data_IF_417469544896
#
_entry.id   IF_417469544896
#
_cell.length_a   1.000
_cell.length_b   1.000
_cell.length_c   1.000
_cell.angle_alpha   90.00
_cell.angle_beta   90.00
_cell.angle_gamma   90.00
#
_symmetry.space_group_name_H-M   'P 1'
#
loop_
_entity.id
_entity.type
_entity.pdbx_description
1 polymer ?
#
# COMPACT_ATOMS: atom_id res chain seq x y z
N UNK A 1 18.26 -15.27 -15.10
CA UNK A 1 16.93 -15.34 -13.54
C UNK A 1 16.72 -16.10 -12.84
N UNK A 2 16.66 -15.61 -11.25
CA UNK A 2 17.13 -17.11 -10.49
C UNK A 2 15.56 -16.99 -10.04
N UNK A 3 14.97 -18.29 -10.28
CA UNK A 3 13.49 -18.28 -9.48
C UNK A 3 13.34 -18.59 -7.94
N UNK A 4 14.76 -18.90 -7.61
CA UNK A 4 14.84 -19.03 -5.60
C UNK A 4 14.71 -17.57 -5.33
N UNK A 5 15.33 -16.27 -6.33
CA UNK A 5 15.26 -15.36 -5.55
C UNK A 5 14.23 -14.71 -5.39
N UNK A 6 13.31 -15.03 -6.95
CA UNK A 6 11.93 -14.95 -6.79
C UNK A 6 10.60 -15.01 -6.06
N UNK A 7 11.00 -16.64 -5.44
CA UNK A 7 10.33 -16.91 -4.59
C UNK A 7 10.76 -16.44 -2.66
N UNK A 8 12.48 -16.15 -2.82
CA UNK A 8 12.22 -15.20 -1.18
C UNK A 8 11.93 -13.79 -1.27
N UNK A 9 11.81 -13.60 -2.13
CA UNK A 9 11.22 -11.97 -2.67
C UNK A 9 9.24 -11.89 -2.79
N UNK A 10 9.06 -12.92 -3.26
CA UNK A 10 7.20 -13.45 -2.87
C UNK A 10 7.19 -13.23 -1.60
N UNK A 11 8.11 -13.59 -0.57
CA UNK A 11 7.67 -14.38 0.75
C UNK A 11 8.30 -13.39 2.20
N UNK A 12 9.42 -12.30 1.53
CA UNK A 12 9.76 -11.00 2.72
C UNK A 12 9.16 -10.19 3.01
N UNK A 13 7.94 -10.80 4.17
CA UNK A 13 6.77 -9.95 4.58
C UNK A 13 6.93 -9.52 6.08
N UNK A 14 7.44 -8.24 6.31
CA UNK A 14 7.36 -7.75 8.05
C UNK A 14 5.80 -7.59 8.12
N UNK A 15 5.06 -8.41 9.45
CA UNK A 15 3.86 -8.38 9.97
C UNK A 15 4.02 -6.60 10.72
N UNK A 16 3.24 -5.59 10.61
CA UNK A 16 3.17 -4.78 10.81
C UNK A 16 1.54 -4.26 11.60
N UNK A 17 1.17 -4.07 12.34
CA UNK A 17 -0.13 -4.22 12.75
C UNK A 17 -1.26 -6.12 12.82
N UNK A 18 -0.65 -6.85 12.70
CA UNK A 18 -0.79 -7.49 11.82
C UNK A 18 -1.51 -7.66 10.17
N UNK A 19 -0.74 -6.39 9.34
CA UNK A 19 -0.70 -6.53 8.14
C UNK A 19 0.25 -7.21 7.65
N UNK A 20 0.43 -8.01 6.15
CA UNK A 20 1.89 -8.20 6.04
C UNK A 20 2.44 -7.40 4.74
N UNK A 21 3.66 -6.25 5.37
CA UNK A 21 3.96 -5.32 4.55
C UNK A 21 5.60 -5.71 3.89
N UNK A 22 5.64 -5.75 2.83
CA UNK A 22 6.64 -5.91 1.96
C UNK A 22 8.20 -5.28 2.75
N UNK A 23 8.88 -5.94 2.31
CA UNK A 23 10.65 -6.09 2.92
C UNK A 23 11.78 -6.13 1.78
N UNK A 24 11.60 -5.29 1.40
CA UNK A 24 12.44 -5.24 0.42
C UNK A 24 13.38 -4.14 -0.07
N UNK A 25 13.93 -4.14 -0.23
CA UNK A 25 15.27 -2.74 -0.74
C UNK A 25 14.48 -2.35 -2.26
N UNK A 26 15.28 -1.14 -3.24
CA UNK A 26 14.63 -0.94 -4.39
C UNK A 26 14.93 -1.53 -5.26
N UNK A 27 15.84 -2.10 -5.58
CA UNK A 27 16.06 -3.17 -6.32
C UNK A 27 15.04 -4.73 -6.82
N UNK A 28 15.07 -5.07 -5.03
CA UNK A 28 14.15 -6.21 -5.19
C UNK A 28 12.51 -6.02 -5.48
N UNK A 29 12.26 -4.53 -4.79
CA UNK A 29 10.96 -4.81 -5.46
C UNK A 29 10.84 -4.45 -7.00
N UNK A 30 11.69 -3.05 -7.27
CA UNK A 30 11.18 -3.01 -8.54
C UNK A 30 11.31 -4.30 -10.03
N UNK A 31 12.31 -5.04 -9.36
CA UNK A 31 12.43 -6.64 -10.25
C UNK A 31 10.96 -7.36 -10.09
N UNK A 32 10.60 -7.62 -8.72
CA UNK A 32 9.42 -8.04 -8.70
C UNK A 32 8.38 -7.58 -8.89
N UNK A 33 7.56 -6.13 -8.90
CA UNK A 33 6.68 -5.44 -9.64
C UNK A 33 6.82 -5.69 -11.19
N UNK A 34 8.18 -5.45 -11.38
CA UNK A 34 8.19 -5.57 -13.15
C UNK A 34 7.65 -6.99 -13.74
N UNK A 35 8.49 -8.03 -12.89
CA UNK A 35 7.98 -9.74 -13.34
C UNK A 35 6.32 -9.66 -13.22
N UNK A 36 5.74 -9.07 -12.09
CA UNK A 36 4.41 -9.48 -11.73
C UNK A 36 3.61 -8.43 -12.84
N UNK A 37 4.18 -7.04 -13.35
CA UNK A 37 3.67 -6.85 -14.39
C UNK A 37 3.74 -7.19 -15.89
N UNK A 38 4.44 -8.33 -16.15
CA UNK A 38 4.80 -9.03 -17.30
C UNK A 38 4.29 -10.43 -17.16
N UNK A 39 3.67 -11.28 -16.08
CA UNK A 39 2.88 -12.30 -16.23
C UNK A 39 1.39 -12.30 -16.75
N UNK A 40 1.13 -12.81 -17.57
CA UNK A 40 -0.21 -13.29 -18.45
C UNK A 40 -1.69 -13.12 -17.95
N UNK A 41 -2.11 -13.38 -16.54
CA UNK A 41 -2.98 -13.73 -16.28
C UNK A 41 -2.61 -12.95 -14.77
N UNK A 42 -4.14 -12.55 -13.97
CA UNK A 42 -4.12 -12.13 -12.89
C UNK A 42 -4.38 -10.85 -12.67
N UNK A 43 -4.34 -10.61 -11.27
CA UNK A 43 -3.92 -8.50 -11.02
C UNK A 43 -3.17 -9.07 -9.82
N UNK A 44 -2.14 -7.75 -9.89
CA UNK A 44 -2.04 -7.43 -8.80
C UNK A 44 -2.46 -5.99 -7.90
N UNK A 45 -2.58 -6.07 -7.07
CA UNK A 45 -2.68 -3.96 -6.47
C UNK A 45 -1.98 -3.66 -5.13
N UNK A 46 -1.18 -2.31 -5.81
CA UNK A 46 -0.23 -2.04 -4.83
C UNK A 46 -0.68 -1.24 -3.92
N UNK A 47 -0.76 -1.01 -2.22
CA UNK A 47 -0.79 -0.11 -1.68
C UNK A 47 0.29 0.13 -0.94
N UNK A 48 0.43 2.07 -0.72
CA UNK A 48 1.42 2.02 -0.40
C UNK A 48 0.97 2.81 1.44
N UNK A 49 1.74 2.08 2.77
CA UNK A 49 1.06 2.49 4.02
C UNK A 49 1.62 3.39 4.62
N UNK A 50 1.19 4.20 5.36
CA UNK A 50 2.01 5.33 5.81
C UNK A 50 1.72 5.40 7.80
N UNK A 51 2.38 5.95 8.42
CA UNK A 51 1.55 6.40 10.03
C UNK A 51 0.17 6.03 10.17
N UNK A 52 -0.23 6.86 9.05
CA UNK A 52 -1.71 7.32 8.99
C UNK A 52 -2.93 6.24 8.46
N UNK A 53 -2.29 5.88 7.24
CA UNK A 53 -2.75 4.56 6.90
C UNK A 53 -2.86 3.39 7.93
N UNK A 54 -2.28 3.09 8.70
CA UNK A 54 -2.19 1.93 9.82
C UNK A 54 -3.20 2.49 11.04
N UNK A 55 -3.12 3.63 11.34
CA UNK A 55 -4.06 4.03 12.05
C UNK A 55 -5.49 4.09 11.71
N UNK A 56 -6.04 4.55 10.26
CA UNK A 56 -7.39 4.39 9.93
C UNK A 56 -7.47 2.76 10.01
N UNK A 57 -6.51 1.85 9.57
CA UNK A 57 -6.97 0.14 9.20
C UNK A 57 -6.96 -0.44 10.85
N UNK A 58 -6.52 0.17 12.23
CA UNK A 58 -7.36 -0.36 12.84
C UNK A 58 -8.89 0.45 13.44
N UNK A 59 -8.93 1.34 13.03
CA UNK A 59 -10.43 2.02 12.79
C UNK A 59 -11.64 0.97 12.22
N UNK A 60 -11.29 0.52 11.01
CA UNK A 60 -11.48 0.08 9.85
C UNK A 60 -11.33 -0.95 9.50
N UNK A 61 -12.12 -2.39 9.79
CA UNK A 61 -12.17 -3.31 9.66
C UNK A 61 -12.25 -3.90 8.30
N UNK A 62 -13.39 -3.30 6.98
CA UNK A 62 -13.12 -2.93 5.62
C UNK A 62 -11.71 -3.09 4.97
N UNK A 63 -11.08 -1.57 5.83
CA UNK A 63 -10.06 -1.29 5.00
C UNK A 63 -8.69 -2.12 5.47
N UNK A 64 -8.93 -2.82 6.38
CA UNK A 64 -7.94 -3.84 6.93
C UNK A 64 -7.98 -5.09 5.71
N UNK A 65 -9.07 -5.19 5.36
CA UNK A 65 -9.83 -7.00 4.57
C UNK A 65 -9.44 -6.37 3.30
N UNK A 66 -9.17 -4.94 2.96
CA UNK A 66 -9.02 -4.68 1.67
C UNK A 66 -7.34 -4.55 1.81
N UNK A 67 -6.62 -4.18 1.93
CA UNK A 67 -4.86 -3.99 2.24
C UNK A 67 -4.51 -5.35 2.81
N UNK A 68 -5.25 -6.15 3.05
CA UNK A 68 -4.35 -7.56 3.35
C UNK A 68 -4.40 -8.46 2.39
N UNK A 69 -5.42 -7.75 0.94
CA UNK A 69 -5.20 -8.43 -0.02
C UNK A 69 -4.28 -7.88 -1.14
N UNK A 70 -3.92 -6.53 -1.23
CA UNK A 70 -2.85 -5.95 -1.77
C UNK A 70 -1.31 -6.57 -1.09
N UNK A 71 -0.57 -6.05 -2.31
CA UNK A 71 0.73 -6.10 -2.31
C UNK A 71 1.16 -4.37 -1.30
N UNK A 72 1.63 -4.38 -0.36
CA UNK A 72 1.71 -3.47 0.69
C UNK A 72 3.03 -3.15 1.10
N UNK A 73 3.27 -1.74 0.51
CA UNK A 73 5.01 -1.40 0.31
C UNK A 73 4.82 -0.20 1.23
N UNK A 74 5.77 -0.07 2.24
CA UNK A 74 6.52 0.70 3.31
C UNK A 74 6.30 2.01 3.12
N UNK A 75 5.51 3.17 3.40
CA UNK A 75 5.69 4.34 2.90
C UNK A 75 6.30 5.18 3.88
N UNK A 76 7.18 5.90 4.42
CA UNK A 76 8.22 7.02 5.36
C UNK A 76 8.16 6.64 6.06
N UNK A 77 8.76 7.42 7.70
CA UNK A 77 9.67 6.93 8.87
C UNK A 77 8.50 6.54 9.87
N UNK A 78 7.26 6.58 9.64
CA UNK A 78 5.98 6.33 10.57
C UNK A 78 6.49 4.49 10.60
N UNK A 79 6.55 4.42 9.28
CA UNK A 79 7.05 2.82 9.12
C UNK A 79 7.82 1.87 9.53
N UNK A 80 9.14 2.53 9.56
CA UNK A 80 10.81 2.28 10.16
C UNK A 80 10.80 2.44 11.61
N UNK A 81 9.87 3.12 11.73
CA UNK A 81 9.32 2.79 13.84
C UNK A 81 8.97 1.74 14.02
N UNK A 82 7.85 1.77 13.32
CA UNK A 82 6.99 0.59 13.29
C UNK A 82 8.14 -0.77 13.91
N UNK A 83 8.84 -1.01 12.02
CA UNK A 83 9.39 -2.15 12.10
C UNK A 83 10.62 -2.27 13.23
N UNK A 84 11.24 -1.06 13.21
CA UNK A 84 12.07 -1.18 14.38
C UNK A 84 11.76 -1.50 15.89
N UNK A 85 10.39 -0.92 16.59
CA UNK A 85 9.91 -1.63 17.57
C UNK A 85 9.45 -3.12 17.68
N UNK A 86 8.78 -3.39 16.49
CA UNK A 86 8.44 -4.73 16.45
C UNK A 86 9.32 -5.94 15.96
N UNK A 87 10.22 -5.49 15.34
CA UNK A 87 11.57 -6.77 15.13
C UNK A 87 12.68 -6.15 14.85
N UNK A 88 12.99 -5.28 15.82
CA UNK A 88 14.47 -4.94 16.07
C UNK A 88 15.40 -4.10 14.88
N UNK A 89 14.77 -3.99 13.54
CA UNK A 89 15.43 -3.50 12.42
C UNK A 89 14.53 -2.36 11.45
N UNK A 90 15.14 -1.56 10.98
CA UNK A 90 14.43 -0.82 9.66
C UNK A 90 13.91 -1.54 8.59
N UNK A 91 13.04 -0.86 7.30
CA UNK A 91 12.83 -1.50 6.91
C UNK A 91 13.64 -1.05 5.69
N UNK A 92 14.09 -1.66 4.83
CA UNK A 92 15.83 -1.64 3.65
C UNK A 92 15.45 -0.22 3.00
N UNK A 93 14.02 -0.07 2.55
CA UNK A 93 14.11 1.20 1.79
C UNK A 93 12.48 1.62 1.80
N UNK A 94 12.60 3.26 1.89
CA UNK A 94 11.07 3.71 2.21
C UNK A 94 10.46 3.92 0.30
N UNK A 95 9.86 3.03 -0.05
CA UNK A 95 9.15 2.34 -0.83
C UNK A 95 8.12 3.74 -1.30
N UNK A 96 7.95 4.76 -0.75
CA UNK A 96 7.16 5.90 -1.01
C UNK A 96 6.42 5.90 -2.31
N UNK A 97 5.10 6.14 -2.64
CA UNK A 97 4.96 6.21 -3.70
C UNK A 97 4.96 7.27 -5.19
N UNK A 98 5.82 8.20 -4.18
CA UNK A 98 5.85 9.66 -5.12
C UNK A 98 7.22 9.28 -6.18
N UNK A 99 7.93 8.81 -4.98
CA UNK A 99 9.25 8.22 -5.77
C UNK A 99 9.55 6.91 -6.45
N UNK A 100 8.47 5.84 -6.07
CA UNK A 100 8.62 4.73 -6.32
C UNK A 100 8.17 4.87 -8.00
N UNK A 101 7.20 5.01 -7.74
CA UNK A 101 6.27 4.73 -9.00
C UNK A 101 7.00 5.14 -10.24
N UNK A 102 7.38 6.63 -10.25
CA UNK A 102 8.04 7.04 -11.48
C UNK A 102 9.41 6.54 -11.69
N UNK A 103 10.33 5.71 -10.65
CA UNK A 103 11.41 4.79 -11.10
C UNK A 103 10.74 3.48 -11.53
N UNK A 104 9.74 3.20 -10.65
CA UNK A 104 9.20 1.71 -11.49
C UNK A 104 8.80 2.26 -13.10
N UNK A 105 7.89 3.18 -13.94
CA UNK A 105 7.73 3.49 -14.74
C UNK A 105 9.31 3.73 -15.83
N UNK A 106 10.25 4.11 -14.97
CA UNK A 106 11.26 4.34 -15.50
C UNK A 106 12.17 2.96 -15.82
N UNK A 107 11.81 1.59 -14.92
CA UNK A 107 12.68 0.44 -14.75
C UNK A 107 11.56 -0.46 -15.67
N UNK A 108 10.10 -0.25 -16.20
CA UNK A 108 9.42 -1.27 -16.94
C UNK A 108 10.17 -0.87 -18.49
N UNK A 109 10.93 -1.76 -18.70
CA UNK A 109 11.40 -2.08 -20.31
C UNK A 109 10.47 -2.07 -21.54
N UNK A 110 9.38 -2.83 -21.75
CA UNK A 110 8.51 -2.81 -22.21
C UNK A 110 7.10 -1.56 -22.24
N UNK A 111 6.73 -1.38 -23.80
CA UNK A 111 5.91 -0.15 -23.52
C UNK A 111 4.41 -0.62 -23.05
N UNK A 112 3.94 0.00 -21.78
CA UNK A 112 2.39 -0.23 -21.10
C UNK A 112 1.45 0.85 -21.39
N UNK A 113 0.40 0.33 -21.66
CA UNK A 113 -1.00 1.35 -21.19
C UNK A 113 -1.02 1.95 -20.25
N UNK A 114 -1.31 2.98 -19.59
CA UNK A 114 -0.74 3.62 -18.09
C UNK A 114 -1.68 3.96 -18.07
N UNK A 115 -3.11 3.67 -17.23
CA UNK A 115 -4.34 4.59 -16.90
C UNK A 115 -4.46 5.15 -15.97
N UNK A 116 -4.92 6.61 -15.96
CA UNK A 116 -4.86 7.41 -14.45
C UNK A 116 -6.00 7.86 -14.16
N UNK A 117 -6.51 7.29 -12.85
CA UNK A 117 -7.64 7.76 -11.81
C UNK A 117 -7.51 8.23 -10.94
N UNK A 118 -7.61 9.71 -10.67
CA UNK A 118 -7.75 10.60 -9.42
C UNK A 118 -7.53 12.16 -9.93
N UNK A 119 -6.97 12.94 -8.50
CA UNK A 119 -6.62 14.42 -8.54
C UNK A 119 -7.74 14.93 -9.03
N UNK A 120 -8.15 16.24 -9.29
CA UNK A 120 -8.64 17.06 -10.49
C UNK A 120 -8.33 17.19 -11.58
N UNK A 121 -9.23 17.24 -12.45
CA UNK A 121 -9.37 16.60 -13.86
C UNK A 121 -7.86 18.10 -14.34
N UNK A 122 -7.30 19.15 -13.94
CA UNK A 122 -5.80 20.12 -14.59
C UNK A 122 -4.72 19.05 -14.02
N UNK A 123 -5.46 18.80 -13.18
CA UNK A 123 -4.51 18.06 -12.57
C UNK A 123 -3.38 17.01 -12.75
N UNK A 124 -4.18 15.72 -13.11
CA UNK A 124 -4.10 14.50 -13.65
C UNK A 124 -3.61 14.52 -14.75
N UNK A 125 -4.42 15.33 -15.87
CA UNK A 125 -3.95 15.99 -17.31
C UNK A 125 -2.50 16.31 -17.23
N UNK A 126 -2.28 17.69 -16.43
CA UNK A 126 -1.16 18.03 -16.17
C UNK A 126 0.09 16.38 -15.69
N UNK A 127 -0.15 15.81 -15.06
CA UNK A 127 0.53 14.37 -14.57
C UNK A 127 1.33 13.62 -15.33
N UNK A 128 -0.45 12.94 -16.45
CA UNK A 128 -0.27 12.55 -17.78
C UNK A 128 1.25 12.93 -18.65
N UNK A 129 1.06 14.34 -19.02
CA UNK A 129 1.88 15.44 -19.64
C UNK A 129 3.40 14.82 -18.92
N UNK A 130 3.27 14.64 -17.68
CA UNK A 130 4.60 15.31 -17.13
C UNK A 130 5.27 13.58 -17.06
N UNK A 131 4.36 12.61 -16.94
CA UNK A 131 5.09 10.97 -16.94
C UNK A 131 5.40 10.41 -18.57
N UNK A 132 4.37 11.35 -19.70
CA UNK A 132 5.00 11.10 -21.20
C UNK A 132 6.51 11.84 -21.38
N UNK A 133 6.64 13.26 -20.37
CA UNK A 133 7.94 13.32 -20.73
C UNK A 133 9.20 12.78 -20.21
N UNK A 134 8.60 11.82 -18.68
CA UNK A 134 9.41 11.17 -17.71
C UNK A 134 9.65 9.79 -18.31
N UNK A 135 8.91 9.06 -18.91
CA UNK A 135 8.93 7.61 -19.70
C UNK A 135 8.00 7.50 -20.42
N UNK A 136 8.73 8.13 -22.00
CA UNK A 136 8.20 8.84 -23.16
C UNK A 136 7.58 7.17 -24.12
N UNK A 137 8.51 5.80 -23.72
CA UNK A 137 7.91 4.41 -24.38
C UNK A 137 6.63 4.26 -23.66
N UNK A 138 5.93 4.78 -22.44
CA UNK A 138 4.75 4.43 -22.01
C UNK A 138 3.72 4.98 -22.95
N UNK A 139 2.34 4.69 -22.48
CA UNK A 139 0.77 5.32 -23.04
C UNK A 139 0.53 5.77 -22.03
N UNK A 140 0.28 7.32 -21.50
CA UNK A 140 -0.23 7.78 -20.56
C UNK A 140 -1.98 8.58 -20.92
N UNK A 141 -2.93 7.69 -20.35
CA UNK A 141 -4.31 7.71 -21.19
C UNK A 141 -4.93 8.24 -19.69
N UNK A 142 -5.33 9.76 -19.62
CA UNK A 142 -6.33 10.12 -18.25
C UNK A 142 -7.90 9.38 -18.41
N UNK A 143 -8.21 8.50 -17.96
CA UNK A 143 -9.46 8.37 -17.74
C UNK A 143 -10.49 8.49 -16.92
N UNK A 144 -10.32 9.35 -15.96
CA UNK A 144 -11.52 10.19 -14.60
C UNK A 144 -10.80 11.17 -14.17
N UNK A 145 -11.32 11.97 -13.73
CA UNK A 145 -10.67 13.16 -12.30
C UNK A 145 -10.84 11.70 -11.36
N UNK A 146 -10.44 12.23 -9.65
CA UNK A 146 -10.60 11.64 -8.74
C UNK A 146 -12.36 12.12 -8.14
N UNK A 147 -13.04 13.27 -7.94
CA UNK A 147 -14.10 13.84 -7.77
C UNK A 147 -15.33 13.34 -8.82
N UNK A 148 -15.19 12.49 -9.85
CA UNK A 148 -16.25 12.02 -10.82
C UNK A 148 -17.48 11.37 -9.48
N UNK A 149 -18.29 11.43 -9.85
CA UNK A 149 -19.87 10.87 -9.34
C UNK A 149 -19.55 9.12 -9.34
N UNK A 150 -19.26 8.55 -7.72
CA UNK A 150 -19.42 7.46 -7.80
C UNK A 150 -20.42 6.20 -8.05
N UNK A 151 -21.66 6.86 -8.29
CA UNK A 151 -22.59 5.95 -8.59
C UNK A 151 -22.72 5.98 -10.14
N UNK A 152 -21.91 6.55 -10.56
CA UNK A 152 -21.33 5.76 -12.30
C UNK A 152 -19.78 5.38 -12.54
N UNK A 153 -19.47 4.71 -11.21
CA UNK A 153 -18.54 4.15 -11.17
C UNK A 153 -18.41 2.58 -12.51
N UNK A 154 -19.35 2.48 -13.07
CA UNK A 154 -19.29 1.64 -14.09
C UNK A 154 -19.12 1.95 -15.39
N UNK A 155 -19.36 3.55 -15.26
CA UNK A 155 -18.85 4.07 -16.54
C UNK A 155 -17.18 4.21 -16.70
N UNK A 156 -16.66 4.63 -15.50
CA UNK A 156 -15.40 4.89 -15.70
C UNK A 156 -14.70 2.88 -15.57
N UNK A 157 -15.27 2.03 -15.25
CA UNK A 157 -14.19 0.63 -15.30
C UNK A 157 -14.82 0.33 -16.69
N UNK A 158 -15.92 0.43 -17.61
CA UNK A 158 -16.17 0.38 -18.99
C UNK A 158 -15.09 1.07 -19.66
N UNK A 159 -14.83 2.65 -19.21
CA UNK A 159 -13.51 3.11 -19.95
C UNK A 159 -12.18 2.23 -19.78
N UNK A 160 -12.31 2.18 -18.94
CA UNK A 160 -10.74 1.25 -18.38
C UNK A 160 -10.63 0.06 -19.27
N UNK A 161 -11.96 -1.14 -19.49
CA UNK A 161 -11.99 -1.91 -20.31
C UNK A 161 -11.76 -1.52 -21.70
N UNK A 162 -12.40 -0.83 -22.23
CA UNK A 162 -12.37 -0.13 -23.74
C UNK A 162 -10.74 0.13 -23.86
N UNK A 163 -10.48 0.85 -23.06
CA UNK A 163 -8.96 0.94 -22.81
C UNK A 163 -7.79 0.15 -23.09
N UNK A 164 -7.94 -0.85 -22.65
CA UNK A 164 -7.10 -2.09 -22.46
C UNK A 164 -5.60 -1.50 -21.52
N UNK A 165 -6.32 -1.21 -20.35
CA UNK A 165 -4.95 -0.88 -19.92
C UNK A 165 -3.70 -1.91 -18.72
N UNK A 166 -2.57 -1.84 -18.88
CA UNK A 166 -1.94 -2.67 -18.40
C UNK A 166 -1.76 -2.53 -16.74
N UNK A 167 -1.25 -1.03 -16.71
CA UNK A 167 -0.80 -0.19 -15.42
C UNK A 167 -2.23 1.14 -14.90
N UNK A 168 -2.73 0.45 -13.71
CA UNK A 168 -3.73 1.10 -13.40
C UNK A 168 -3.46 2.13 -12.42
N UNK A 169 -2.97 3.55 -12.51
CA UNK A 169 -2.66 4.47 -11.47
C UNK A 169 -3.96 5.38 -10.62
N UNK A 170 -4.21 4.91 -9.33
CA UNK A 170 -5.44 5.28 -8.78
C UNK A 170 -5.18 6.34 -7.81
N UNK A 171 -5.33 7.69 -7.80
CA UNK A 171 -4.92 8.66 -6.69
C UNK A 171 -6.44 9.35 -6.23
N UNK A 172 -7.24 9.06 -5.56
CA UNK A 172 -8.39 9.47 -4.49
C UNK A 172 -7.83 10.21 -3.47
N UNK A 173 -7.09 9.19 -3.18
CA UNK A 173 -6.86 9.52 -1.49
C UNK A 173 -7.12 8.05 -0.79
N UNK A 174 -6.62 7.87 0.27
CA UNK A 174 -7.13 6.83 1.39
C UNK A 174 -7.79 6.96 2.20
N UNK A 175 -9.02 6.52 2.71
CA UNK A 175 -9.12 4.76 2.51
C UNK A 175 -10.08 4.86 0.96
N UNK A 176 -10.27 5.60 0.15
CA UNK A 176 -11.31 6.10 -0.38
C UNK A 176 -10.84 5.18 -1.93
N UNK A 177 -9.68 5.40 -2.58
CA UNK A 177 -8.96 4.56 -3.49
C UNK A 177 -8.73 3.07 -3.31
N UNK A 178 -8.41 2.54 -2.09
CA UNK A 178 -8.65 1.35 -1.81
C UNK A 178 -9.69 0.38 -1.78
N UNK A 179 -10.61 1.14 -1.37
CA UNK A 179 -12.04 0.89 -1.59
C UNK A 179 -12.65 0.66 -2.74
N UNK A 180 -12.75 1.93 -3.11
CA UNK A 180 -13.01 2.05 -4.48
C UNK A 180 -12.66 0.61 -5.59
N UNK A 181 -11.33 0.77 -5.57
CA UNK A 181 -10.26 -0.62 -6.33
C UNK A 181 -10.94 -1.64 -6.01
N UNK A 182 -10.88 -1.73 -4.92
CA UNK A 182 -11.41 -3.36 -4.28
C UNK A 182 -12.71 -3.63 -4.76
N UNK A 183 -13.60 -3.03 -4.81
CA UNK A 183 -15.31 -2.89 -4.90
C UNK A 183 -15.84 -2.29 -7.07
N UNK A 184 -14.50 -2.34 -7.19
CA UNK A 184 -15.10 -2.30 -9.13
C UNK A 184 -13.73 -2.49 -9.88
N UNK A 185 -12.49 -2.70 -9.65
CA UNK A 185 -11.43 -3.39 -10.62
C UNK A 185 -11.32 -4.82 -10.02
N UNK A 186 -11.63 -5.44 -11.08
CA UNK A 186 -11.64 -6.79 -11.26
C UNK A 186 -10.42 -6.87 -12.10
N UNK A 187 -9.93 -8.62 -12.75
CA UNK A 187 -8.43 -8.88 -13.34
C UNK A 187 -8.30 -8.41 -14.46
N UNK A 188 -9.72 -8.15 -15.22
CA UNK A 188 -9.55 -7.71 -16.72
C UNK A 188 -9.82 -6.70 -16.88
N UNK A 189 -9.73 -5.64 -16.26
CA UNK A 189 -9.25 -4.15 -16.04
C UNK A 189 -7.90 -3.79 -16.31
N UNK A 190 -6.86 -4.21 -15.66
CA UNK A 190 -5.52 -3.83 -15.31
C UNK A 190 -4.81 -5.11 -15.01
N UNK A 191 -3.37 -5.39 -15.28
CA UNK A 191 -2.78 -6.77 -14.78
C UNK A 191 -2.22 -5.87 -13.22
N UNK A 192 -1.65 -4.62 -13.14
CA UNK A 192 -1.05 -3.57 -12.41
C UNK A 192 -1.93 -2.75 -11.73
N UNK A 193 -2.11 -2.26 -10.53
CA UNK A 193 -3.34 -1.30 -9.66
C UNK A 193 -2.61 -0.77 -9.01
N UNK A 194 -2.05 0.33 -8.71
CA UNK A 194 -1.08 1.42 -8.18
C UNK A 194 -2.34 1.70 -7.21
N UNK A 195 -2.37 1.95 -6.12
CA UNK A 195 -2.93 3.01 -5.29
C UNK A 195 -2.39 4.60 -4.44
N UNK A 196 -2.05 5.40 -4.78
CA UNK A 196 -0.91 6.37 -4.96
C UNK A 196 -1.08 7.73 -3.98
N UNK A 197 -2.54 7.78 -3.89
CA UNK A 197 -3.22 9.28 -2.94
C UNK A 197 -2.23 9.92 -3.88
N UNK A 198 -1.88 11.55 -3.03
CA UNK A 198 -1.71 12.17 -3.28
C UNK A 198 -0.62 12.60 -4.27
N UNK A 199 -0.14 11.62 -5.38
CA UNK A 199 0.95 11.09 -6.50
C UNK A 199 1.00 12.66 -7.65
N UNK A 200 -0.47 12.61 -8.05
CA UNK A 200 -0.97 13.50 -9.23
C UNK A 200 -0.48 14.93 -8.77
N UNK A 201 -0.47 15.04 -7.63
CA UNK A 201 -0.35 17.25 -7.02
C UNK A 201 0.71 17.02 -7.12
N UNK A 202 1.77 15.80 -7.08
CA UNK A 202 3.40 16.48 -6.90
C UNK A 202 3.94 16.10 -8.38
N UNK A 203 3.33 15.48 -8.77
CA UNK A 203 3.89 15.04 -10.54
C UNK A 203 3.69 16.13 -11.59
N UNK A 204 2.15 16.80 -11.58
CA UNK A 204 1.86 18.00 -11.86
C UNK A 204 2.37 19.21 -12.05
N UNK A 205 3.54 19.13 -10.67
CA UNK A 205 4.36 20.42 -9.88
C UNK A 205 3.37 21.38 -9.19
N UNK A 206 1.90 20.90 -9.00
CA UNK A 206 1.00 21.60 -8.25
C UNK A 206 1.14 22.01 -6.76
N UNK A 207 1.76 20.90 -6.27
CA UNK A 207 2.22 21.01 -4.73
C UNK A 207 4.03 20.37 -5.04
N UNK A 208 4.58 21.59 -4.26
CA UNK A 208 6.51 22.08 -4.68
C UNK A 208 6.92 20.02 -3.85
N UNK A 209 7.44 19.69 -4.31
CA UNK A 209 8.21 18.42 -4.04
C UNK A 209 9.33 19.44 -3.05
N UNK A 210 9.81 18.26 -1.68
CA UNK A 210 10.37 18.64 -0.63
C UNK A 210 12.10 18.72 -1.40
N UNK A 211 12.94 19.42 -0.98
CA UNK A 211 14.13 19.42 -1.52
C UNK A 211 15.17 18.16 -1.56
N UNK A 212 15.86 17.70 -2.07
CA UNK A 212 16.27 16.56 -2.27
C UNK A 212 17.38 16.26 -0.73
N UNK A 213 17.82 17.21 -0.05
CA UNK A 213 18.43 17.45 1.05
C UNK A 213 17.15 17.26 2.21
N UNK A 214 15.92 17.74 1.96
CA UNK A 214 15.12 17.30 3.23
C UNK A 214 14.52 16.07 2.45
N UNK A 215 14.51 15.10 1.68
CA UNK A 215 13.70 14.09 1.52
C UNK A 215 15.03 13.11 2.07
N UNK A 216 16.30 13.42 1.80
CA UNK A 216 17.07 12.47 2.48
C UNK A 216 17.77 12.47 3.52
N UNK A 217 17.16 13.63 4.22
CA UNK A 217 17.33 13.69 6.15
C UNK A 217 15.47 13.41 6.72
N UNK A 218 15.29 12.75 5.82
CA UNK A 218 13.60 11.88 6.23
C UNK A 218 12.83 12.87 6.80
N UNK A 219 12.44 14.56 6.78
CA UNK A 219 12.38 15.36 7.17
C UNK A 219 11.39 15.94 6.20
N UNK A 220 10.80 15.41 5.29
CA UNK A 220 9.57 15.76 4.30
C UNK A 220 8.45 15.88 4.98
N UNK A 221 7.89 15.36 6.20
CA UNK A 221 6.92 15.28 6.83
C UNK A 221 6.49 16.83 7.28
N UNK A 222 7.75 16.92 7.95
CA UNK A 222 7.60 18.33 8.30
C UNK A 222 7.53 19.71 6.83
N UNK A 223 8.47 19.58 5.87
CA UNK A 223 8.08 20.71 4.97
C UNK A 223 6.90 20.63 4.52
N UNK A 224 6.20 19.00 4.31
CA UNK A 224 4.89 18.92 4.59
C UNK A 224 3.33 20.06 5.18
N UNK A 225 3.67 19.70 6.23
CA UNK A 225 3.16 20.62 7.66
C UNK A 225 2.86 22.08 7.38
N UNK A 226 4.39 22.42 6.71
CA UNK A 226 4.33 23.64 6.37
C UNK A 226 3.68 24.42 5.21
N UNK A 227 3.57 23.94 3.94
CA UNK A 227 3.02 24.25 3.57
C UNK A 227 1.47 23.76 3.50
N UNK A 228 0.81 22.13 4.52
CA UNK A 228 -0.24 22.12 4.34
C UNK A 228 -0.36 21.95 5.88
N UNK A 229 -0.40 23.22 6.62
CA UNK A 229 -0.50 23.11 8.41
C UNK A 229 -2.20 22.71 8.84
N UNK A 230 -3.17 23.54 8.39
CA UNK A 230 -4.43 23.48 8.40
C UNK A 230 -4.91 21.99 8.19
N UNK A 231 -4.35 21.02 7.00
CA UNK A 231 -4.85 19.60 6.87
C UNK A 231 -4.08 18.76 7.06
N UNK A 232 -2.81 18.90 7.81
CA UNK A 232 -2.05 18.01 8.29
C UNK A 232 -1.63 18.35 10.08
N UNK A 233 -2.02 19.17 10.11
CA UNK A 233 -1.56 19.35 11.87
C UNK A 233 -2.29 18.40 12.54
N UNK A 234 -3.50 17.89 12.30
CA UNK A 234 -4.01 16.74 13.42
C UNK A 234 -3.44 15.78 12.95
N UNK A 235 -3.17 15.57 11.88
CA UNK A 235 -2.54 13.99 11.13
C UNK A 235 -0.92 13.73 12.06
N UNK A 236 -0.25 14.76 12.21
CA UNK A 236 0.91 14.81 12.69
C UNK A 236 0.69 15.23 14.66
N UNK A 237 0.05 16.16 14.77
CA UNK A 237 0.25 16.37 16.30
C UNK A 237 -0.34 15.72 17.27
N UNK A 238 -1.72 14.73 16.70
CA UNK A 238 -2.17 13.52 17.12
C UNK A 238 -1.98 12.44 16.71
N UNK A 239 -1.78 12.50 15.29
CA UNK A 239 -1.71 10.87 14.88
C UNK A 239 -0.55 10.52 14.85
N UNK A 240 0.62 11.16 15.19
CA UNK A 240 1.94 10.69 15.13
C UNK A 240 2.38 10.15 16.75
N UNK A 241 2.07 10.81 17.52
CA UNK A 241 1.90 10.23 19.22
C UNK A 241 0.56 8.57 19.33
N UNK A 242 -0.10 9.38 18.68
CA UNK A 242 -1.29 7.68 18.86
C UNK A 242 -0.51 6.85 17.69
N UNK A 243 -0.21 6.87 17.03
CA UNK A 243 0.25 5.55 15.44
C UNK A 243 1.84 4.96 16.78
N UNK A 244 2.34 5.78 17.59
CA UNK A 244 3.50 5.25 18.53
C UNK A 244 2.83 4.84 19.91
N UNK A 245 1.60 5.50 20.24
CA UNK A 245 1.31 4.31 21.27
C UNK A 245 0.75 2.80 20.79
N UNK A 246 -0.13 3.06 19.54
CA UNK A 246 -0.75 2.06 19.42
C UNK A 246 0.49 0.56 18.88
N UNK A 247 1.60 1.14 18.54
CA UNK A 247 2.87 0.65 18.05
C UNK A 247 3.37 -0.32 19.32
N UNK A 248 3.42 0.00 20.61
CA UNK A 248 4.01 -0.74 21.65
C UNK A 248 3.17 -1.15 22.31
N UNK A 249 1.56 -0.58 22.12
CA UNK A 249 0.54 -1.48 22.62
C UNK A 249 0.58 -2.45 22.19
N UNK A 250 0.57 -2.68 20.76
CA UNK A 250 0.53 -3.92 20.09
C UNK A 250 1.59 -4.80 20.46
N UNK A 251 3.34 -4.68 20.58
CA UNK A 251 3.74 -5.44 20.91
C UNK A 251 3.36 -5.63 22.32
N UNK A 252 3.83 -5.38 23.11
CA UNK A 252 3.26 -5.81 24.35
C UNK A 252 2.05 -7.04 24.24
N UNK A 253 0.97 -6.56 23.51
CA UNK A 253 -0.21 -8.06 23.54
C UNK A 253 0.29 -8.77 23.04
N UNK A 254 0.58 -8.21 21.86
CA UNK A 254 1.64 -9.80 20.79
C UNK A 254 2.38 -10.95 21.68
N UNK A 255 3.63 -10.42 22.41
CA UNK A 255 4.16 -10.80 23.50
C UNK A 255 3.30 -12.06 24.24
N UNK A 256 2.42 -11.06 25.13
CA UNK A 256 1.38 -11.56 25.92
C UNK A 256 0.64 -12.86 25.57
N UNK A 257 -0.11 -12.73 24.34
CA UNK A 257 -0.45 -13.70 23.32
C UNK A 257 0.38 -15.04 22.89
N UNK A 258 2.10 -14.63 22.79
CA UNK A 258 2.48 -15.06 22.36
C UNK A 258 3.10 -16.14 23.71
N UNK A 259 3.31 -15.67 24.58
CA UNK A 259 3.24 -16.19 26.39
C UNK A 259 2.81 -17.34 26.82
N UNK A 260 0.91 -16.78 26.51
CA UNK A 260 -0.07 -17.52 26.54
C UNK A 260 0.14 -18.68 25.65
N UNK A 261 0.29 -18.60 24.93
CA UNK A 261 -0.09 -19.92 23.83
C UNK A 261 1.04 -20.71 23.84
N UNK A 262 2.05 -20.48 24.99
CA UNK A 262 3.88 -21.64 24.84
C UNK A 262 3.06 -21.84 26.18
N UNK A 263 2.01 -21.62 27.05
CA UNK A 263 2.09 -22.20 28.14
C UNK A 263 1.01 -23.79 27.73
N UNK A 264 1.27 -25.14 28.49
CA UNK A 264 0.98 -26.00 28.05
C UNK A 264 -0.66 -26.50 28.32
N UNK A 265 -1.70 -26.69 27.71
CA UNK A 265 -3.07 -26.51 27.80
C UNK A 265 -3.06 -27.87 29.08
N UNK A 266 -3.76 -27.82 30.09
CA UNK A 266 -3.91 -29.18 30.79
C UNK A 266 -5.24 -30.37 30.10
N UNK A 267 -4.03 -30.90 29.58
CA UNK A 267 -4.74 -32.49 29.18
C UNK A 267 -6.04 -32.62 29.57
N UNK A 268 -6.83 -32.30 29.26
CA UNK A 268 -8.47 -32.50 29.25
C UNK A 268 -8.74 -33.98 29.64
N UNK A 269 -9.16 -33.81 30.92
CA UNK A 269 -9.63 -35.43 32.27
C UNK A 269 -10.76 -36.04 31.17
N UNK A 270 -9.60 -37.37 30.90
CA UNK A 270 -10.95 -38.20 30.25
C UNK A 270 -11.72 -38.25 31.25
N UNK A 271 -12.55 -38.35 31.25
CA UNK A 271 -13.86 -38.81 31.80
C UNK A 271 -14.09 -40.21 31.63
N UNK A 272 -13.55 -40.53 32.84
CA UNK A 272 -13.49 -42.40 32.99
C UNK A 272 -15.54 -42.87 33.43
N UNK A 273 -15.82 -43.31 32.07
CA UNK A 273 -17.78 -43.75 32.09
C UNK A 273 -17.93 -43.94 33.19
N UNK A 274 -18.56 -43.84 33.67
CA UNK A 274 -19.78 -44.10 35.01
C UNK A 274 -19.96 -45.75 34.96
N UNK A 275 -20.08 -46.32 36.51
CA UNK A 275 -20.08 -47.47 36.37
C UNK A 275 -21.04 -48.26 35.92
N UNK A 276 -22.43 -47.57 35.41
CA UNK A 276 -23.39 -47.28 35.84
C UNK A 276 -24.10 -48.33 34.10
N UNK A 277 -23.74 -49.04 33.77
CA UNK A 277 -23.46 -49.36 32.30
C UNK A 277 -22.93 -51.01 32.13
N UNK A 278 -22.52 -51.55 33.13
CA UNK A 278 -22.18 -52.84 33.07
C UNK A 278 -23.10 -53.68 34.28
N UNK A 279 -24.12 -53.98 34.13
CA UNK A 279 -25.23 -55.05 34.59
C UNK A 279 -26.90 -55.07 33.81
N UNK A 280 -26.54 -56.39 32.84
CA UNK A 280 -27.62 -57.23 32.27
C UNK A 280 -27.53 -58.02 33.15
#
# INVERSE_FOLDING_TARGET
MNLVANFAVLTSRRMIFDLPVCDLDWEDALNFINELASLPVGQTVISFVNAHNMLMMLRDGRYRDVLAQNLVLPDGVGLDIASRVAHGVSFPANLNGTDFVPALLTFMDRPKRVGLIGGRRDVVEKAAENFRKHAPWHEFIVIADGFFDKEKSDLVTAEVSRQKIDVLIVGMGTPLQEKWVADHIEPQHARLVLTVGALFDFVSGTVPRAPALVRATRFEWMYRLLQEPSRLWRRYILGVPLFLYQVVRHQFGRKERILRAAEPQPAPLLRLPSPDKLAG
#
